data_IF_459158196772
#
_entry.id   IF_459158196772
#
_cell.length_a   1.000
_cell.length_b   1.000
_cell.length_c   1.000
_cell.angle_alpha   90.00
_cell.angle_beta   90.00
_cell.angle_gamma   90.00
#
_symmetry.space_group_name_H-M   'P 1'
#
loop_
_entity.id
_entity.type
_entity.pdbx_description
1 polymer ?
#
# COMPACT_ATOMS: atom_id res chain seq x y z
N UNK A 1 44.07 -16.11 -8.84
CA UNK A 1 42.83 -15.06 -9.64
C UNK A 1 41.73 -14.99 -8.48
N UNK A 2 42.06 -13.30 -8.02
CA UNK A 2 41.55 -12.98 -7.38
C UNK A 2 39.69 -12.70 -7.76
N UNK A 3 38.58 -13.82 -7.12
CA UNK A 3 37.36 -13.06 -8.08
C UNK A 3 36.83 -11.91 -7.75
N UNK A 4 36.32 -11.19 -8.70
CA UNK A 4 35.46 -9.53 -8.51
C UNK A 4 34.89 -9.67 -7.73
N UNK A 5 35.36 -8.63 -6.51
CA UNK A 5 34.40 -8.47 -5.41
C UNK A 5 33.27 -8.11 -6.39
N UNK A 6 32.09 -8.43 -6.61
CA UNK A 6 31.01 -7.77 -6.92
C UNK A 6 30.27 -7.01 -5.58
N UNK A 7 30.45 -5.91 -6.01
CA UNK A 7 29.65 -5.08 -5.02
C UNK A 7 28.19 -4.98 -5.15
N UNK A 8 27.84 -6.31 -4.55
CA UNK A 8 26.42 -6.23 -3.98
C UNK A 8 25.63 -5.54 -3.60
N UNK A 9 25.52 -4.29 -4.42
CA UNK A 9 25.11 -3.12 -3.99
C UNK A 9 23.22 -3.53 -3.84
N UNK A 10 23.21 -3.27 -2.69
CA UNK A 10 21.51 -3.20 -2.05
C UNK A 10 21.45 -1.75 -1.39
N UNK A 11 20.10 -0.80 -2.01
CA UNK A 11 20.20 0.25 -1.93
C UNK A 11 19.48 0.02 -0.43
N UNK A 12 18.75 -1.05 0.33
CA UNK A 12 18.35 -1.24 1.63
C UNK A 12 19.42 -2.20 2.42
N UNK A 13 18.98 -0.97 3.42
CA UNK A 13 20.46 -1.59 4.45
C UNK A 13 20.46 -3.65 5.09
N UNK A 14 21.26 -4.49 4.54
CA UNK A 14 21.46 -5.61 4.92
C UNK A 14 21.01 -5.84 6.29
N UNK A 15 21.51 -5.61 7.18
CA UNK A 15 21.74 -5.62 9.12
C UNK A 15 19.86 -5.55 8.90
N UNK A 16 19.24 -4.42 8.50
CA UNK A 16 17.47 -4.08 8.82
C UNK A 16 16.96 -5.00 8.54
N UNK A 17 17.09 -5.48 7.44
CA UNK A 17 16.51 -6.97 6.55
C UNK A 17 16.72 -8.01 6.99
N UNK A 18 17.80 -8.44 7.49
CA UNK A 18 18.52 -9.75 8.59
C UNK A 18 17.41 -9.37 9.60
N UNK A 19 18.00 -8.76 10.00
CA UNK A 19 16.87 -8.28 11.70
C UNK A 19 15.14 -8.61 11.33
N UNK A 20 14.79 -7.97 10.53
CA UNK A 20 13.38 -8.32 10.17
C UNK A 20 12.62 -9.75 10.07
N UNK A 21 13.79 -10.27 8.90
CA UNK A 21 13.56 -12.05 8.73
C UNK A 21 13.91 -12.98 10.12
N UNK A 22 14.93 -11.98 10.91
CA UNK A 22 14.96 -13.17 12.27
C UNK A 22 13.68 -13.23 13.33
N UNK A 23 12.35 -11.99 13.11
CA UNK A 23 11.64 -11.50 13.94
C UNK A 23 10.64 -12.79 13.54
N UNK A 24 10.47 -14.09 12.50
CA UNK A 24 9.73 -14.85 12.25
C UNK A 24 9.85 -15.70 12.92
N UNK A 25 9.00 -16.49 13.73
CA UNK A 25 9.47 -17.54 15.27
C UNK A 25 10.24 -18.29 14.55
N UNK A 26 9.74 -18.57 13.14
CA UNK A 26 10.41 -20.20 12.42
C UNK A 26 11.83 -19.79 11.75
N UNK A 27 12.39 -18.82 12.30
CA UNK A 27 13.58 -18.22 11.29
C UNK A 27 15.07 -18.45 12.25
N UNK A 28 15.66 -19.45 12.63
CA UNK A 28 16.70 -19.37 13.60
C UNK A 28 17.98 -18.59 12.76
N UNK A 29 18.18 -19.15 11.53
CA UNK A 29 19.21 -18.12 10.68
C UNK A 29 18.64 -17.83 9.11
N UNK A 30 20.14 -16.58 9.15
CA UNK A 30 19.66 -16.22 7.63
C UNK A 30 21.10 -16.26 7.12
N UNK A 31 21.35 -16.84 6.01
CA UNK A 31 22.33 -16.97 4.95
C UNK A 31 22.25 -15.91 4.50
N UNK A 32 23.96 -15.55 3.78
CA UNK A 32 24.01 -14.58 3.17
C UNK A 32 23.70 -14.34 1.44
N UNK A 33 23.04 -15.62 0.92
CA UNK A 33 22.70 -15.55 -0.16
C UNK A 33 21.09 -15.48 -0.20
N UNK A 34 19.85 -15.99 0.69
CA UNK A 34 18.82 -15.21 0.57
C UNK A 34 19.00 -14.51 1.51
N UNK A 35 19.67 -14.07 2.04
CA UNK A 35 19.44 -12.40 2.32
C UNK A 35 19.62 -11.06 1.59
N UNK A 36 20.95 -11.10 0.46
CA UNK A 36 20.76 -10.60 -0.66
C UNK A 36 19.98 -10.52 -1.37
N UNK A 37 19.24 -12.06 -1.91
CA UNK A 37 17.97 -11.98 -2.91
C UNK A 37 16.36 -11.51 -2.07
N UNK A 38 16.54 -11.72 -1.11
CA UNK A 38 15.06 -11.16 0.19
C UNK A 38 15.35 -9.49 -0.33
N UNK A 39 16.63 -8.96 -0.16
CA UNK A 39 16.93 -7.37 0.06
C UNK A 39 16.57 -7.05 -1.68
N UNK A 40 16.95 -7.63 -2.44
CA UNK A 40 16.47 -6.90 -4.02
C UNK A 40 15.53 -7.25 -4.33
N UNK A 41 14.52 -8.67 -4.01
CA UNK A 41 12.71 -8.30 -4.09
C UNK A 41 12.48 -7.34 -3.44
N UNK A 42 12.79 -7.24 -2.22
CA UNK A 42 12.08 -6.33 -1.90
C UNK A 42 12.16 -4.33 -2.03
N UNK A 43 13.71 -4.43 -2.89
CA UNK A 43 13.74 -2.97 -3.45
C UNK A 43 12.70 -3.05 -4.51
N UNK A 44 12.41 -3.91 -5.20
CA UNK A 44 11.87 -4.63 -6.53
C UNK A 44 10.22 -4.10 -6.20
N UNK A 45 9.63 -5.09 -4.89
CA UNK A 45 8.52 -4.88 -4.26
C UNK A 45 7.75 -3.73 -4.25
N UNK A 46 9.07 -2.33 -3.51
CA UNK A 46 8.68 -1.34 -3.52
C UNK A 46 7.95 -0.96 -4.57
N UNK A 47 9.53 -0.60 -5.69
CA UNK A 47 9.03 0.20 -6.95
C UNK A 47 7.72 -0.05 -7.83
N UNK A 48 7.70 -1.65 -7.42
CA UNK A 48 6.54 -2.00 -8.18
C UNK A 48 5.40 -1.74 -7.59
N UNK A 49 5.10 -1.91 -6.25
CA UNK A 49 3.82 -1.36 -5.88
C UNK A 49 3.58 0.02 -5.83
N UNK A 50 4.95 0.96 -5.72
CA UNK A 50 4.30 2.20 -6.08
C UNK A 50 4.07 2.42 -7.34
N UNK A 51 4.53 1.92 -8.55
CA UNK A 51 4.03 1.98 -10.16
C UNK A 51 2.66 1.37 -10.25
N UNK A 52 2.33 0.78 -9.58
CA UNK A 52 0.78 0.24 -9.93
C UNK A 52 0.39 1.30 -9.51
N UNK A 53 0.22 1.63 -7.80
CA UNK A 53 -0.59 2.73 -7.53
C UNK A 53 -0.58 3.66 -7.89
N UNK A 54 0.76 4.56 -8.41
CA UNK A 54 0.96 6.02 -9.18
C UNK A 54 -0.12 5.72 -10.34
N UNK A 55 -0.65 4.45 -10.90
CA UNK A 55 -1.25 4.09 -12.19
C UNK A 55 -2.42 4.99 -11.77
N UNK A 56 -3.16 4.43 -10.91
CA UNK A 56 -4.62 4.97 -10.59
C UNK A 56 -4.64 5.80 -9.95
N UNK A 57 -3.49 6.94 -9.99
CA UNK A 57 -3.36 8.72 -9.72
C UNK A 57 -3.82 9.46 -10.98
N UNK A 58 -4.50 9.84 -10.79
CA UNK A 58 -5.20 10.94 -11.67
C UNK A 58 -3.80 12.52 -11.71
N UNK A 59 -2.89 12.25 -11.18
CA UNK A 59 -2.51 13.86 -10.74
C UNK A 59 -0.78 12.89 -10.20
N UNK A 60 -0.07 14.09 -10.10
CA UNK A 60 1.29 13.78 -9.97
C UNK A 60 1.73 13.15 -8.45
N UNK A 61 0.76 12.90 -7.82
CA UNK A 61 1.01 12.57 -6.38
C UNK A 61 0.51 11.43 -5.81
N UNK A 62 1.27 10.45 -5.01
CA UNK A 62 0.77 9.30 -4.50
C UNK A 62 0.26 9.22 -2.87
N UNK A 63 -1.30 9.20 -3.47
CA UNK A 63 -1.71 9.16 -1.71
C UNK A 63 -1.92 7.82 -1.28
N UNK A 64 -2.48 7.80 -0.39
CA UNK A 64 -2.55 6.81 0.76
C UNK A 64 -3.68 5.32 0.05
N UNK A 65 -4.63 6.80 -0.56
CA UNK A 65 -5.81 5.92 -1.31
C UNK A 65 -5.39 5.04 -2.63
N UNK A 66 -4.55 5.29 -3.26
CA UNK A 66 -4.28 4.75 -4.37
C UNK A 66 -3.62 3.33 -3.91
N UNK A 67 -2.58 3.56 -3.02
CA UNK A 67 -2.06 2.22 -2.55
C UNK A 67 -3.29 1.09 -1.58
N UNK A 68 -4.12 2.03 -0.98
CA UNK A 68 -5.28 1.12 -0.42
C UNK A 68 -6.30 0.44 -1.56
N UNK A 69 -6.35 1.07 -2.58
CA UNK A 69 -7.02 0.61 -3.70
C UNK A 69 -6.01 -0.72 -4.16
N UNK A 70 -5.14 -0.27 -4.94
CA UNK A 70 -3.90 -1.98 -5.27
C UNK A 70 -4.17 -3.03 -4.67
N UNK A 71 -4.09 -2.53 -3.38
CA UNK A 71 -4.00 -3.51 -2.00
C UNK A 71 -5.07 -4.82 -2.13
N UNK A 72 -6.07 -3.73 -2.09
CA UNK A 72 -8.02 -4.50 -2.56
C UNK A 72 -8.50 -4.94 -3.58
N UNK A 73 -7.48 -4.60 -4.70
CA UNK A 73 -7.80 -5.23 -6.21
C UNK A 73 -7.10 -6.48 -6.56
N UNK A 74 -5.68 -6.22 -6.18
CA UNK A 74 -4.47 -7.28 -6.38
C UNK A 74 -4.21 -8.82 -5.44
N UNK A 75 -5.15 -9.91 -5.68
CA UNK A 75 -5.02 -10.70 -4.87
C UNK A 75 -3.06 -11.12 -4.43
N UNK A 76 -1.99 -10.97 -5.38
CA UNK A 76 -1.47 -11.18 -4.97
C UNK A 76 -0.83 -10.38 -4.04
N UNK A 77 -1.46 -9.34 -3.63
CA UNK A 77 -0.99 -8.23 -2.17
C UNK A 77 -1.78 -8.32 -1.09
N UNK A 78 -2.88 -9.57 -1.28
CA UNK A 78 -3.39 -10.06 0.10
C UNK A 78 -2.74 -10.02 1.40
N UNK A 79 -1.66 -10.51 1.15
CA UNK A 79 -0.63 -10.35 2.37
C UNK A 79 -0.49 -8.89 3.67
N UNK A 80 -1.09 -7.80 2.16
CA UNK A 80 -0.91 -6.58 3.08
C UNK A 80 -2.53 -5.77 2.97
N UNK A 81 -3.20 -6.76 3.02
CA UNK A 81 -4.95 -6.22 3.39
C UNK A 81 -5.39 -5.94 4.80
N UNK A 82 -4.94 -6.47 5.76
CA UNK A 82 -4.99 -6.48 6.76
C UNK A 82 -3.81 -4.95 7.79
N UNK A 83 -2.92 -4.77 6.77
CA UNK A 83 -2.14 -3.66 7.31
C UNK A 83 -2.70 -2.23 6.53
N UNK A 84 -3.40 -2.90 5.57
CA UNK A 84 -3.80 -1.54 4.67
C UNK A 84 -5.42 -1.30 4.56
N UNK A 85 -6.11 -1.09 5.56
CA UNK A 85 -7.17 -1.24 5.15
C UNK A 85 -7.83 0.32 4.15
N UNK A 86 -8.97 -0.20 3.77
CA UNK A 86 -9.59 1.03 3.18
C UNK A 86 -10.33 1.87 3.84
N UNK A 87 -10.12 3.22 4.01
CA UNK A 87 -10.11 4.50 4.80
C UNK A 87 -11.81 4.66 4.09
N UNK A 88 -12.92 3.94 5.07
CA UNK A 88 -14.29 4.88 5.04
C UNK A 88 -14.39 5.97 5.57
N UNK A 89 -15.45 7.08 5.46
CA UNK A 89 -16.02 7.90 6.12
C UNK A 89 -16.89 7.28 7.12
N UNK A 90 -17.27 7.99 7.88
CA UNK A 90 -18.14 7.90 9.32
C UNK A 90 -19.72 8.06 8.34
N UNK A 91 -19.87 8.76 7.11
CA UNK A 91 -20.83 8.92 6.71
C UNK A 91 -20.89 7.82 5.70
N UNK A 92 -20.04 6.81 4.90
CA UNK A 92 -20.44 5.64 4.46
C UNK A 92 -20.50 4.71 4.96
N UNK A 93 -19.84 4.28 6.23
CA UNK A 93 -20.46 3.40 7.15
C UNK A 93 -21.35 3.39 7.87
N UNK A 94 -22.39 4.53 8.10
CA UNK A 94 -23.75 4.23 8.51
C UNK A 94 -24.35 4.00 7.59
N UNK A 95 -24.15 4.37 6.56
CA UNK A 95 -24.76 3.67 5.06
C UNK A 95 -24.64 2.39 4.77
N UNK A 96 -23.80 1.71 4.85
CA UNK A 96 -22.86 0.19 4.68
C UNK A 96 -23.87 -0.32 5.96
N UNK A 97 -23.98 -0.13 6.81
CA UNK A 97 -24.36 -0.85 8.17
C UNK A 97 -25.99 -0.61 7.93
N UNK A 98 -26.87 0.65 7.41
CA UNK A 98 -28.17 0.52 6.89
C UNK A 98 -28.39 -0.11 5.83
N UNK A 99 -27.62 -0.16 4.97
CA UNK A 99 -27.85 -1.03 3.61
C UNK A 99 -27.67 -2.97 4.09
N UNK A 100 -26.89 -2.96 5.19
CA UNK A 100 -26.47 -4.68 5.56
C UNK A 100 -27.63 -4.86 6.51
N UNK A 101 -28.42 -4.01 7.42
CA UNK A 101 -29.65 -4.21 7.85
C UNK A 101 -30.63 -4.13 7.09
N UNK A 102 -30.11 -3.67 6.08
CA UNK A 102 -31.85 -3.51 5.25
C UNK A 102 -31.93 -5.29 4.16
N UNK A 103 -30.58 -5.37 4.04
CA UNK A 103 -30.73 -6.73 3.14
C UNK A 103 -30.59 -8.19 3.98
N UNK A 104 -30.57 -8.18 4.96
CA UNK A 104 -31.38 -9.47 5.99
C UNK A 104 -30.52 -10.51 5.74
N UNK A 105 -28.76 -10.77 6.38
CA UNK A 105 -28.42 -12.32 6.33
C UNK A 105 -28.61 -13.22 5.28
N UNK A 106 -27.78 -12.61 4.03
CA UNK A 106 -27.58 -13.46 3.19
C UNK A 106 -25.84 -13.49 3.30
N UNK A 107 -25.34 -14.87 3.34
CA UNK A 107 -24.26 -15.06 3.38
C UNK A 107 -23.39 -14.54 2.65
N UNK A 108 -22.27 -13.97 3.30
CA UNK A 108 -20.91 -13.23 2.74
C UNK A 108 -20.48 -14.13 1.28
N UNK A 109 -20.26 -13.25 0.34
CA UNK A 109 -19.06 -13.18 -0.48
C UNK A 109 -19.58 -12.86 -2.18
N UNK A 110 -19.46 -11.47 -1.72
CA UNK A 110 -19.08 -10.73 -3.25
C UNK A 110 -18.13 -9.34 -2.69
N UNK A 111 -16.70 -9.46 -3.37
CA UNK A 111 -16.16 -8.05 -3.59
C UNK A 111 -17.00 -6.64 -4.17
N UNK A 112 -17.43 -5.98 -2.96
CA UNK A 112 -18.67 -4.49 -3.63
C UNK A 112 -17.07 -3.80 -4.23
N UNK A 113 -17.14 -4.05 -5.43
CA UNK A 113 -16.92 -2.96 -6.79
C UNK A 113 -17.76 -1.49 -6.08
N UNK A 114 -17.47 -0.69 -5.57
CA UNK A 114 -19.02 0.10 -5.79
C UNK A 114 -17.60 1.53 -5.44
N UNK A 115 -17.68 1.99 -6.74
CA UNK A 115 -16.88 3.28 -7.26
C UNK A 115 -16.85 4.39 -6.32
N UNK A 116 -15.40 5.17 -6.70
CA UNK A 116 -14.51 5.96 -6.31
C UNK A 116 -15.73 7.37 -6.54
N UNK A 117 -16.64 8.08 -5.80
CA UNK A 117 -17.46 8.90 -6.07
C UNK A 117 -16.55 10.13 -5.42
N UNK A 118 -15.58 11.11 -7.10
CA UNK A 118 -14.83 11.95 -7.24
C UNK A 118 -14.94 13.60 -6.26
N UNK A 119 -14.65 13.38 -4.86
CA UNK A 119 -14.85 15.01 -4.47
C UNK A 119 -13.89 16.21 -4.79
N UNK A 120 -13.88 16.99 -5.75
CA UNK A 120 -13.45 18.12 -6.53
C UNK A 120 -13.33 19.12 -5.20
N UNK A 121 -11.82 19.14 -4.72
CA UNK A 121 -11.81 20.00 -3.77
C UNK A 121 -12.11 21.99 -4.42
N UNK A 122 -12.95 22.50 -4.45
CA UNK A 122 -12.85 23.94 -4.46
C UNK A 122 -12.38 24.33 -3.63
N UNK A 123 -10.56 24.73 -3.53
CA UNK A 123 -10.32 26.01 -2.61
C UNK A 123 -11.01 27.30 -3.40
N UNK A 124 -11.71 27.54 -2.23
CA UNK A 124 -12.26 29.44 -2.12
C UNK A 124 -11.10 29.99 -1.67
N UNK A 125 -10.31 30.78 -2.26
CA UNK A 125 -9.41 31.59 -1.74
C UNK A 125 -10.01 32.74 -1.31
N UNK A 126 -10.49 33.33 -0.62
CA UNK A 126 -10.71 35.10 -0.44
C UNK A 126 -10.11 35.36 0.93
N UNK A 127 -9.57 36.62 0.76
CA UNK A 127 -9.02 37.86 1.31
C UNK A 127 -7.78 38.81 1.10
N UNK A 128 -8.15 39.56 0.49
CA UNK A 128 -8.30 40.85 0.90
C UNK A 128 -7.50 41.67 1.39
N UNK A 129 -7.20 42.62 0.06
CA UNK A 129 -6.71 44.69 0.12
C UNK A 129 -5.55 44.92 1.36
N UNK A 130 -4.85 45.34 0.59
CA UNK A 130 -4.52 46.38 1.47
C UNK A 130 -4.07 47.63 0.17
N UNK A 131 -4.65 49.13 0.37
CA UNK A 131 -4.31 50.07 -0.47
C UNK A 131 -3.04 50.77 -0.38
N UNK A 132 -2.30 51.47 -0.93
CA UNK A 132 -1.50 52.72 -1.13
C UNK A 132 -0.56 52.48 -2.25
#
# INVERSE_FOLDING_TARGET
MTMPKSERDCHLPLSRVKTIMKSSPDVEAVGPEPLYLVTKVTELFVTDLAKRAHKNSKGNLLEYKHIAEVVQEDDTLDFLREIMPKKITVRQFKEIMARKAAKGNRSDDESSEEESSEEESSEESSSENNAD
#
